data_IF_636235729106
#
_entry.id   IF_636235729106
#
_cell.length_a   1.000
_cell.length_b   1.000
_cell.length_c   1.000
_cell.angle_alpha   90.00
_cell.angle_beta   90.00
_cell.angle_gamma   90.00
#
_symmetry.space_group_name_H-M   'P 1'
#
loop_
_entity.id
_entity.type
_entity.pdbx_description
1 polymer ?
#
# COMPACT_ATOMS: atom_id res chain seq x y z
N UNK A 1 -8.87 31.22 -24.45
CA UNK A 1 -7.60 29.47 -25.45
C UNK A 1 -8.97 28.32 -24.67
N UNK A 2 -9.29 27.79 -25.33
CA UNK A 2 -10.53 26.59 -25.20
C UNK A 2 -9.58 25.30 -24.22
N UNK A 3 -9.87 24.94 -23.22
CA UNK A 3 -9.30 23.40 -22.79
C UNK A 3 -9.66 22.28 -23.57
N UNK A 4 -9.00 22.62 -24.62
CA UNK A 4 -9.32 20.59 -25.09
C UNK A 4 -8.53 19.69 -24.57
N UNK A 5 -9.07 19.87 -23.26
CA UNK A 5 -8.47 18.01 -22.63
C UNK A 5 -9.68 17.39 -23.21
N UNK A 6 -9.06 16.44 -23.80
CA UNK A 6 -9.92 15.37 -24.75
C UNK A 6 -10.57 14.40 -23.54
N UNK A 7 -11.59 14.16 -23.58
CA UNK A 7 -12.71 13.51 -22.60
C UNK A 7 -11.74 12.15 -22.44
N UNK A 8 -11.33 11.60 -23.11
CA UNK A 8 -10.44 10.04 -22.92
C UNK A 8 -9.43 10.47 -21.55
N UNK A 9 -8.84 11.50 -21.32
CA UNK A 9 -8.19 11.95 -20.22
C UNK A 9 -8.74 11.56 -18.78
N UNK A 10 -10.11 11.93 -18.84
CA UNK A 10 -11.08 11.26 -17.54
C UNK A 10 -11.06 9.80 -17.56
N UNK A 11 -11.02 9.23 -18.45
CA UNK A 11 -11.32 7.67 -18.78
C UNK A 11 -10.19 6.82 -18.29
N UNK A 12 -8.94 7.80 -18.80
CA UNK A 12 -7.50 6.66 -18.47
C UNK A 12 -7.46 6.80 -17.22
N UNK A 13 -7.64 7.73 -15.85
CA UNK A 13 -7.65 7.05 -14.66
C UNK A 13 -8.78 6.17 -13.84
N UNK A 14 -9.82 5.87 -14.64
CA UNK A 14 -10.77 4.97 -14.47
C UNK A 14 -10.34 3.65 -15.26
N UNK A 15 -9.52 3.41 -16.60
CA UNK A 15 -8.90 2.60 -16.96
C UNK A 15 -8.03 2.31 -16.03
N UNK A 16 -6.78 2.93 -15.74
CA UNK A 16 -5.90 2.37 -14.90
C UNK A 16 -5.76 1.92 -13.48
N UNK A 17 -7.31 2.64 -12.81
CA UNK A 17 -7.16 1.96 -11.50
C UNK A 17 -7.85 0.26 -11.71
N UNK A 18 -8.96 0.45 -12.69
CA UNK A 18 -9.71 -1.18 -12.86
C UNK A 18 -8.53 -2.22 -13.26
N UNK A 19 -7.27 -1.51 -13.89
CA UNK A 19 -6.49 -2.42 -14.55
C UNK A 19 -5.67 -2.73 -13.05
N UNK A 20 -5.48 -1.66 -12.19
CA UNK A 20 -4.69 -2.59 -11.22
C UNK A 20 -5.43 -2.98 -10.18
N UNK A 21 -6.76 -3.14 -10.04
CA UNK A 21 -7.93 -3.64 -9.08
C UNK A 21 -7.61 -5.56 -9.88
N UNK A 22 -7.57 -5.54 -10.99
CA UNK A 22 -7.62 -7.12 -11.41
C UNK A 22 -6.23 -7.42 -11.66
N UNK A 23 -4.93 -7.01 -11.46
CA UNK A 23 -3.56 -7.00 -10.82
C UNK A 23 -3.81 -7.58 -9.63
N UNK A 24 -3.94 -6.64 -8.99
CA UNK A 24 -3.95 -7.28 -7.44
C UNK A 24 -4.65 -8.46 -7.25
N UNK A 25 -5.74 -8.25 -7.56
CA UNK A 25 -6.59 -9.39 -8.04
C UNK A 25 -5.93 -11.05 -8.47
N UNK A 26 -5.54 -10.96 -9.16
CA UNK A 26 -4.68 -11.84 -9.98
C UNK A 26 -3.17 -12.35 -9.27
N UNK A 27 -2.03 -11.12 -8.79
CA UNK A 27 -1.27 -11.13 -7.75
C UNK A 27 -1.87 -11.90 -6.26
N UNK A 28 -3.21 -11.67 -5.52
CA UNK A 28 -3.40 -12.21 -4.89
C UNK A 28 -3.68 -13.89 -4.93
N UNK A 29 -4.37 -14.11 -6.06
CA UNK A 29 -4.83 -15.68 -6.66
C UNK A 29 -3.29 -16.51 -6.95
N UNK A 30 -2.49 -15.73 -7.31
CA UNK A 30 -0.90 -16.32 -7.49
C UNK A 30 -0.40 -16.62 -6.27
N UNK A 31 0.09 -15.40 -5.35
CA UNK A 31 0.82 -15.37 -4.15
C UNK A 31 -0.29 -15.21 -2.93
N UNK A 32 -0.97 -15.70 -2.44
CA UNK A 32 -2.13 -15.07 -1.17
C UNK A 32 -1.41 -14.89 0.05
N UNK A 33 0.03 -15.53 0.45
CA UNK A 33 0.52 -15.31 1.53
C UNK A 33 1.05 -13.78 2.26
N UNK A 34 1.57 -13.72 -0.02
CA UNK A 34 2.00 -12.40 -0.11
C UNK A 34 1.59 -11.06 0.28
N UNK A 35 0.45 -11.38 -0.28
CA UNK A 35 -0.69 -10.20 -0.33
C UNK A 35 -1.91 -10.42 0.82
N UNK A 36 -1.96 -11.05 2.19
CA UNK A 36 -2.29 -11.41 2.69
C UNK A 36 -2.29 -9.59 4.17
N UNK A 37 -1.34 -9.41 3.61
CA UNK A 37 -1.41 -7.64 4.65
C UNK A 37 -2.41 -6.97 4.00
N UNK A 38 -2.87 -5.71 4.37
CA UNK A 38 -2.99 -4.69 3.20
C UNK A 38 -1.94 -4.34 3.09
N UNK A 39 -0.91 -3.56 4.04
CA UNK A 39 0.16 -2.55 3.52
C UNK A 39 0.68 -3.38 2.30
N UNK A 40 0.59 -4.61 1.77
CA UNK A 40 1.29 -4.85 0.80
C UNK A 40 0.53 -5.02 -0.40
N UNK A 41 -0.41 -4.80 -0.20
CA UNK A 41 -1.48 -4.68 -1.52
C UNK A 41 -1.31 -3.39 -2.00
N UNK A 42 -1.21 -2.27 -0.83
CA UNK A 42 -1.30 -1.12 -1.14
C UNK A 42 0.24 -0.93 -2.28
N UNK A 43 1.34 -1.26 -1.47
CA UNK A 43 2.59 -1.16 -1.67
C UNK A 43 2.75 -1.32 -3.48
N UNK A 44 2.12 -2.79 -3.86
CA UNK A 44 2.11 -2.91 -5.15
C UNK A 44 1.09 -2.04 -5.73
N UNK A 45 0.22 -1.46 -5.31
CA UNK A 45 -0.46 -0.92 -6.08
C UNK A 45 0.30 0.70 -6.23
N UNK A 46 1.23 1.52 -5.25
CA UNK A 46 1.49 2.29 -5.33
C UNK A 46 3.16 2.33 -6.35
N UNK A 47 2.94 0.70 -6.17
CA UNK A 47 4.65 0.81 -7.35
C UNK A 47 3.79 0.49 -8.74
N UNK A 48 2.72 0.39 -9.08
CA UNK A 48 1.79 0.86 -10.65
C UNK A 48 1.73 2.05 -10.55
N UNK A 49 1.87 3.26 -9.93
CA UNK A 49 1.45 4.64 -9.75
C UNK A 49 0.87 4.73 -9.56
N UNK A 50 -0.16 3.82 -8.83
CA UNK A 50 -1.75 4.50 -8.00
C UNK A 50 -1.01 5.60 -6.94
N UNK A 51 -1.85 6.43 -6.53
CA UNK A 51 -1.82 7.89 -5.58
C UNK A 51 -2.43 6.61 -4.01
N UNK A 52 -1.75 6.98 -3.25
CA UNK A 52 -1.78 6.56 -1.45
C UNK A 52 -3.39 6.48 -1.76
N UNK A 53 -4.12 7.44 -1.74
CA UNK A 53 -5.74 7.20 -1.17
C UNK A 53 -6.11 6.28 -2.16
N UNK A 54 -6.18 6.01 -3.43
CA UNK A 54 -6.72 5.05 -4.26
C UNK A 54 -6.05 3.79 -3.96
N UNK A 55 -4.85 3.58 -3.83
CA UNK A 55 -4.41 2.20 -3.38
C UNK A 55 -4.92 1.91 -1.82
N UNK A 56 -4.86 2.74 -1.07
CA UNK A 56 -5.67 2.66 0.03
C UNK A 56 -7.08 1.65 0.08
N UNK A 57 -8.15 1.98 -0.62
CA UNK A 57 -9.59 1.89 -1.59
C UNK A 57 -9.26 0.93 -2.43
N UNK A 58 -8.43 0.48 -3.16
CA UNK A 58 -8.49 -0.79 -3.70
C UNK A 58 -7.44 -1.84 -2.83
N UNK A 59 -7.15 -1.95 -2.33
CA UNK A 59 -6.44 -2.70 -1.00
C UNK A 59 -7.63 -2.76 -0.09
N UNK A 60 -8.95 -2.56 -0.17
CA UNK A 60 -9.58 -2.71 1.03
C UNK A 60 -9.72 -1.83 2.02
N UNK A 61 -9.08 -0.82 2.26
CA UNK A 61 -9.12 -0.19 3.33
C UNK A 61 -8.83 1.14 3.20
N UNK A 62 -8.69 2.20 4.32
CA UNK A 62 -9.20 3.52 4.22
C UNK A 62 -7.50 3.94 4.14
N UNK A 63 -7.24 5.69 3.89
CA UNK A 63 -6.16 5.59 3.66
C UNK A 63 -5.09 6.15 5.25
N UNK A 64 -6.40 6.90 5.54
CA UNK A 64 -6.35 6.52 7.43
C UNK A 64 -5.83 5.28 8.01
N UNK A 65 -6.58 4.16 7.83
CA UNK A 65 -6.05 3.14 8.44
C UNK A 65 -4.75 2.38 7.56
N UNK A 66 -4.45 2.78 6.48
CA UNK A 66 -2.78 2.71 5.97
C UNK A 66 -2.00 3.39 6.52
N UNK A 67 -2.15 4.58 6.97
CA UNK A 67 -0.86 5.88 7.02
C UNK A 67 -1.09 4.98 8.81
N UNK A 68 -2.27 5.19 9.77
CA UNK A 68 -1.75 4.77 11.15
C UNK A 68 -1.13 3.09 11.11
N UNK A 69 -1.34 2.43 10.08
CA UNK A 69 -0.82 0.55 9.82
C UNK A 69 0.55 0.73 9.70
N UNK A 70 1.15 1.92 8.66
CA UNK A 70 2.33 2.27 8.47
C UNK A 70 3.24 3.11 9.74
N UNK A 71 2.57 3.80 10.32
CA UNK A 71 3.02 4.02 11.60
C UNK A 71 3.57 3.28 12.53
N UNK A 72 2.25 2.21 13.04
CA UNK A 72 2.88 1.46 13.90
C UNK A 72 3.40 -0.14 13.44
N UNK A 73 3.60 -0.43 12.14
CA UNK A 73 4.60 -1.02 11.47
C UNK A 73 5.81 -0.53 11.80
N UNK A 74 6.51 1.13 11.63
CA UNK A 74 7.94 1.93 12.09
C UNK A 74 7.70 2.01 13.35
N UNK A 75 7.17 1.83 14.73
CA UNK A 75 6.94 2.08 15.82
C UNK A 75 7.51 0.70 16.25
N UNK A 76 6.70 -0.81 15.71
CA UNK A 76 7.35 -1.70 15.99
C UNK A 76 8.83 -2.38 16.13
N UNK A 77 9.09 -1.69 14.97
CA UNK A 77 10.46 -1.90 14.43
C UNK A 77 11.35 -0.97 15.32
N UNK A 78 11.47 -0.13 15.73
CA UNK A 78 12.12 0.83 16.90
C UNK A 78 11.87 0.30 18.28
N UNK A 79 10.80 -0.21 18.68
CA UNK A 79 10.64 -1.02 19.88
C UNK A 79 11.22 -2.10 19.65
N UNK A 80 11.90 -3.26 18.98
CA UNK A 80 12.14 -4.61 18.68
C UNK A 80 13.83 -4.14 19.16
N UNK A 81 14.21 -3.16 18.26
CA UNK A 81 15.81 -2.67 18.27
C UNK A 81 16.32 -2.42 19.82
N UNK A 82 15.25 -1.47 20.74
CA UNK A 82 15.76 -1.55 22.08
C UNK A 82 15.78 -2.39 23.28
N UNK A 83 14.87 -3.49 23.03
CA UNK A 83 14.53 -4.39 23.42
C UNK A 83 15.88 -5.29 23.53
N UNK A 84 16.79 -5.82 22.07
CA UNK A 84 17.87 -6.61 21.93
C UNK A 84 19.04 -5.62 22.98
N UNK A 85 19.09 -4.59 22.49
CA UNK A 85 19.90 -3.72 23.54
C UNK A 85 20.20 -4.17 24.62
N UNK A 86 18.64 -3.60 25.20
CA UNK A 86 18.85 -4.05 26.73
C UNK A 86 19.22 -5.60 27.21
N UNK A 87 18.66 -6.51 26.38
CA UNK A 87 18.55 -7.74 26.91
C UNK A 87 20.12 -8.23 26.37
N UNK A 88 20.63 -7.41 25.71
CA UNK A 88 21.97 -7.72 24.84
C UNK A 88 23.14 -6.99 26.73
N UNK A 89 22.81 -5.93 26.83
CA UNK A 89 23.44 -5.88 28.27
C UNK A 89 23.15 -6.04 29.50
N UNK A 90 22.04 -6.99 29.81
CA UNK A 90 22.21 -7.58 31.28
C UNK A 90 22.53 -9.25 30.55
N UNK A 91 22.98 -9.34 29.70
CA UNK A 91 23.75 -11.11 29.50
C UNK A 91 25.86 -10.62 29.55
N UNK A 92 26.00 -9.26 29.60
CA UNK A 92 27.54 -9.01 30.20
C UNK A 92 27.65 -8.50 31.27
#
# INVERSE_FOLDING_TARGET
MADDAPDYATWLHVIGRSLAYLCLDVARKRDPDKYKEVLDKVKFLEGLGLPQADAAEAAGSTAESVRVARYNKSKAKKSGKKGSEKARARRR
#
